data_IF_529032847887
#
_entry.id   IF_529032847887
#
_cell.length_a   1.000
_cell.length_b   1.000
_cell.length_c   1.000
_cell.angle_alpha   90.00
_cell.angle_beta   90.00
_cell.angle_gamma   90.00
#
_symmetry.space_group_name_H-M   'P 1'
#
loop_
_entity.id
_entity.type
_entity.pdbx_description
1 polymer ?
#
# COMPACT_ATOMS: atom_id res chain seq x y z
N UNK A 1 17.18 -17.20 1.06
CA UNK A 1 16.88 -16.54 -0.59
C UNK A 1 16.82 -15.14 0.09
N UNK A 2 16.57 -14.41 -1.32
CA UNK A 2 16.34 -12.93 -1.43
C UNK A 2 15.24 -12.39 -1.36
N UNK A 3 14.87 -11.54 -0.87
CA UNK A 3 13.46 -10.52 -1.12
C UNK A 3 14.06 -9.35 -1.34
N UNK A 4 13.28 -8.01 -2.48
CA UNK A 4 13.08 -7.11 -2.55
C UNK A 4 11.68 -6.53 -2.16
N UNK A 5 11.47 -5.28 -1.42
CA UNK A 5 10.67 -4.62 -1.79
C UNK A 5 10.63 -2.80 -2.35
N UNK A 6 9.77 -3.12 -2.80
CA UNK A 6 9.94 -1.24 -2.96
C UNK A 6 8.33 -0.76 -2.87
N UNK A 7 8.53 0.37 -2.34
CA UNK A 7 7.32 0.87 -1.91
C UNK A 7 7.17 2.83 -2.49
N UNK A 8 6.08 2.91 -3.03
CA UNK A 8 5.96 4.36 -3.26
C UNK A 8 4.71 5.01 -2.83
N UNK A 9 5.02 5.97 -2.28
CA UNK A 9 3.97 7.03 -1.40
C UNK A 9 3.93 8.53 -2.19
N UNK A 10 2.56 8.46 -3.20
CA UNK A 10 2.55 10.05 -3.76
C UNK A 10 1.67 10.76 -2.89
N UNK A 11 1.74 11.42 -2.13
CA UNK A 11 1.19 12.63 -1.52
C UNK A 11 0.37 14.02 -2.70
N UNK A 12 -0.85 14.26 -2.32
CA UNK A 12 -1.12 15.20 -3.06
C UNK A 12 -0.16 16.26 -3.16
N UNK A 13 0.20 17.39 -3.95
CA UNK A 13 1.02 18.68 -3.60
C UNK A 13 2.29 18.05 -3.24
N UNK A 14 3.24 16.93 -3.08
CA UNK A 14 4.67 16.64 -2.26
C UNK A 14 5.70 16.06 -3.71
N UNK A 15 6.07 16.05 -3.91
CA UNK A 15 7.35 14.55 -4.15
C UNK A 15 6.94 13.38 -3.93
N UNK A 16 7.04 12.69 -4.52
CA UNK A 16 6.74 10.76 -4.28
C UNK A 16 7.63 10.41 -3.29
N UNK A 17 7.43 9.86 -2.45
CA UNK A 17 8.90 8.82 -1.73
C UNK A 17 9.13 7.51 -2.21
N UNK A 18 9.90 7.09 -2.72
CA UNK A 18 10.58 6.12 -3.14
C UNK A 18 11.79 5.08 -1.67
N UNK A 19 10.56 4.41 -1.38
CA UNK A 19 11.73 2.76 -0.56
C UNK A 19 11.71 1.65 -1.15
N UNK A 20 13.12 1.30 -1.32
CA UNK A 20 13.46 0.08 -1.95
C UNK A 20 14.51 -0.54 -0.80
N UNK A 21 13.94 -1.80 -0.27
CA UNK A 21 14.18 -2.58 0.86
C UNK A 21 15.15 -3.76 0.15
N UNK A 22 16.06 -4.41 0.14
CA UNK A 22 16.73 -5.70 -0.14
C UNK A 22 17.48 -6.59 1.05
N UNK A 23 16.74 -7.46 1.03
CA UNK A 23 17.51 -8.47 2.32
C UNK A 23 17.45 -9.98 1.65
N UNK A 24 18.04 -10.56 3.07
CA UNK A 24 17.78 -11.78 3.04
C UNK A 24 16.76 -12.44 3.50
N UNK A 25 15.95 -13.19 3.30
CA UNK A 25 14.76 -13.70 3.61
C UNK A 25 14.86 -14.76 3.99
N UNK A 26 14.06 -15.37 4.96
CA UNK A 26 13.45 -16.95 5.20
C UNK A 26 13.05 -17.53 4.44
N UNK A 27 12.86 -18.95 4.35
CA UNK A 27 12.29 -20.29 3.19
C UNK A 27 10.85 -19.93 3.86
N UNK A 28 10.35 -19.82 2.41
CA UNK A 28 8.95 -19.52 2.40
C UNK A 28 8.65 -18.18 1.78
N UNK A 29 8.86 -17.23 1.78
CA UNK A 29 8.68 -15.95 1.49
C UNK A 29 7.82 -15.49 0.39
N UNK A 30 6.97 -14.77 -0.13
CA UNK A 30 6.10 -14.77 -1.01
C UNK A 30 6.04 -13.44 -2.00
N UNK A 31 5.40 -13.48 -2.50
CA UNK A 31 5.62 -12.31 -3.32
C UNK A 31 4.64 -11.74 -3.64
N UNK A 32 4.23 -10.44 -3.62
CA UNK A 32 2.98 -9.41 -3.10
C UNK A 32 3.16 -8.20 -3.96
N UNK A 33 1.82 -7.77 -4.42
CA UNK A 33 1.48 -6.85 -5.27
C UNK A 33 0.60 -5.85 -4.39
N UNK A 34 0.78 -4.81 -4.12
CA UNK A 34 -0.31 -3.58 -3.33
C UNK A 34 -0.05 -2.86 -3.90
N UNK A 35 -1.17 -1.89 -4.48
CA UNK A 35 -2.05 -0.59 -4.67
C UNK A 35 -3.21 -0.61 -4.32
N UNK A 36 -2.81 0.86 -3.85
CA UNK A 36 -3.99 1.63 -2.91
C UNK A 36 -4.08 3.02 -3.25
N UNK A 37 -5.31 3.54 -3.31
CA UNK A 37 -5.61 5.06 -3.56
C UNK A 37 -6.67 5.65 -2.06
N UNK A 38 -6.42 6.70 -1.73
CA UNK A 38 -6.79 7.93 -0.64
C UNK A 38 -6.73 8.86 -0.98
N UNK A 39 -8.40 9.48 -1.42
CA UNK A 39 -8.50 10.76 -2.24
C UNK A 39 -7.37 10.76 -3.29
N UNK A 40 -6.59 11.75 -2.99
CA UNK A 40 -5.98 11.99 -4.45
C UNK A 40 -4.64 11.13 -4.36
N UNK A 41 -4.00 10.97 -3.26
CA UNK A 41 -3.27 10.17 -2.40
C UNK A 41 -3.11 8.68 -3.35
N UNK A 42 -1.39 8.10 -3.91
CA UNK A 42 -1.14 6.63 -4.27
C UNK A 42 -0.50 6.45 -3.53
N UNK A 43 -0.67 4.91 -3.11
CA UNK A 43 0.44 4.11 -2.53
C UNK A 43 0.59 2.91 -3.04
N UNK A 44 1.82 2.54 -3.47
CA UNK A 44 1.78 1.14 -4.08
C UNK A 44 3.39 -0.07 -3.08
N UNK A 45 3.22 -1.15 -2.92
CA UNK A 45 4.01 -1.75 -2.76
C UNK A 45 4.11 -3.14 -3.76
N UNK A 46 5.18 -3.89 -3.79
CA UNK A 46 5.98 -4.70 -4.61
C UNK A 46 6.86 -5.50 -3.94
N UNK A 47 6.51 -7.06 -3.47
CA UNK A 47 7.82 -7.70 -2.71
C UNK A 47 7.94 -8.70 -3.75
N UNK A 48 9.38 -8.57 -4.04
CA UNK A 48 9.48 -10.04 -4.74
C UNK A 48 10.63 -11.13 -4.18
N UNK A 49 10.88 -12.40 -4.16
CA UNK A 49 11.24 -13.15 -3.11
C UNK A 49 11.80 -14.19 -4.68
N UNK A 50 13.44 -14.64 -4.31
CA UNK A 50 13.76 -15.69 -5.06
C UNK A 50 15.00 -16.32 -4.27
N UNK A 51 15.37 -17.73 -4.93
CA UNK A 51 15.91 -18.57 -3.83
C UNK A 51 17.29 -18.83 -4.80
N UNK A 52 18.10 -18.37 -5.15
CA UNK A 52 19.28 -18.33 -5.82
C UNK A 52 20.34 -16.89 -4.79
N UNK A 53 21.26 -17.10 -4.94
CA UNK A 53 22.44 -16.09 -4.27
C UNK A 53 22.47 -15.15 -5.17
N UNK A 54 22.29 -13.61 -4.30
CA UNK A 54 22.10 -12.89 -5.17
C UNK A 54 21.28 -12.24 -6.14
N UNK A 55 20.08 -13.46 -6.14
CA UNK A 55 19.11 -13.31 -7.63
C UNK A 55 18.45 -11.60 -7.22
N UNK A 56 18.17 -10.99 -6.14
CA UNK A 56 17.47 -9.78 -6.38
C UNK A 56 18.43 -8.19 -6.56
N UNK A 57 19.62 -8.85 -7.84
CA UNK A 57 20.57 -7.63 -7.88
C UNK A 57 20.01 -6.79 -8.78
N UNK A 58 18.54 -6.42 -9.86
CA UNK A 58 18.45 -5.91 -10.90
C UNK A 58 17.12 -4.93 -10.35
N UNK A 59 16.60 -3.74 -10.74
CA UNK A 59 15.93 -3.40 -10.17
C UNK A 59 13.99 -3.93 -10.14
N UNK A 60 13.38 -3.65 -8.99
CA UNK A 60 12.05 -4.30 -9.33
C UNK A 60 11.32 -3.29 -9.98
N UNK A 61 10.00 -2.98 -10.52
CA UNK A 61 9.28 -1.65 -11.04
C UNK A 61 7.90 -1.86 -11.03
N UNK A 62 7.42 -1.49 -10.96
CA UNK A 62 5.72 -1.21 -10.91
C UNK A 62 4.80 -1.86 -12.15
N UNK A 63 4.15 -2.65 -11.78
CA UNK A 63 3.60 -2.40 -13.30
C UNK A 63 2.48 -1.04 -13.92
N UNK A 64 2.57 -0.69 -15.03
CA UNK A 64 1.89 0.38 -15.18
C UNK A 64 0.52 0.29 -14.31
N UNK A 65 0.11 1.47 -14.18
CA UNK A 65 -1.02 2.46 -13.66
C UNK A 65 -2.37 2.00 -14.72
N UNK A 66 -3.01 1.02 -14.57
CA UNK A 66 -4.18 1.09 -15.25
C UNK A 66 -5.56 2.14 -14.80
N UNK A 67 -5.48 3.43 -15.47
CA UNK A 67 -6.78 4.36 -14.94
C UNK A 67 -7.96 4.44 -15.32
N UNK A 68 -8.31 2.91 -16.38
CA UNK A 68 -9.25 2.50 -16.12
C UNK A 68 -10.41 2.63 -15.65
N UNK A 69 -11.15 3.43 -15.23
CA UNK A 69 -12.86 3.08 -13.98
C UNK A 69 -13.25 1.57 -14.42
N UNK A 70 -13.02 1.05 -13.35
CA UNK A 70 -13.58 -0.14 -13.26
C UNK A 70 -14.94 -0.31 -12.67
N UNK A 71 -15.65 0.74 -12.54
CA UNK A 71 -17.13 0.38 -12.00
C UNK A 71 -17.16 0.89 -10.57
N UNK A 72 -16.42 0.36 -9.15
CA UNK A 72 -15.85 0.47 -7.75
C UNK A 72 -16.17 1.34 -7.65
N UNK A 73 -16.72 1.91 -6.32
CA UNK A 73 -16.76 3.11 -6.02
C UNK A 73 -16.28 3.37 -4.42
N UNK A 74 -15.40 3.51 -3.53
CA UNK A 74 -15.54 3.85 -2.24
C UNK A 74 -15.33 5.18 -1.81
N UNK A 75 -15.93 5.40 -0.21
CA UNK A 75 -15.56 6.16 0.52
C UNK A 75 -13.95 6.51 0.66
N UNK A 76 -13.83 7.88 0.91
CA UNK A 76 -12.27 8.47 0.85
C UNK A 76 -12.46 9.09 1.61
N UNK A 77 -10.80 9.05 2.21
CA UNK A 77 -10.64 10.26 3.19
C UNK A 77 -9.24 9.99 3.55
N UNK A 78 -8.52 10.37 3.75
CA UNK A 78 -6.96 10.66 3.99
C UNK A 78 -6.66 11.71 5.46
N UNK A 79 -6.09 11.68 6.31
CA UNK A 79 -5.59 12.29 7.82
C UNK A 79 -4.28 11.51 8.11
N UNK A 80 -3.35 12.59 8.34
CA UNK A 80 -2.22 12.74 8.94
C UNK A 80 -2.20 13.07 10.08
N UNK A 81 -1.54 12.23 11.22
CA UNK A 81 -2.07 12.66 13.14
C UNK A 81 -3.14 12.53 13.60
N UNK A 82 -4.09 11.28 13.10
CA UNK A 82 -5.07 11.10 13.77
C UNK A 82 -4.95 9.73 13.60
N UNK A 83 -5.76 9.09 13.99
CA UNK A 83 -6.10 7.31 14.03
C UNK A 83 -7.38 7.39 13.41
N UNK A 84 -8.45 7.99 12.60
CA UNK A 84 -9.72 8.04 11.96
C UNK A 84 -9.63 9.40 11.31
N UNK A 85 -10.76 8.92 10.37
CA UNK A 85 -10.82 9.73 9.49
C UNK A 85 -12.37 9.47 9.04
N UNK A 86 -13.38 10.19 8.83
CA UNK A 86 -14.39 10.39 8.32
C UNK A 86 -14.51 10.57 6.67
N UNK A 87 -15.10 9.67 6.25
CA UNK A 87 -15.16 10.07 3.89
C UNK A 87 -16.07 11.09 3.78
N UNK A 88 -15.31 12.07 3.49
CA UNK A 88 -16.11 13.21 2.67
C UNK A 88 -16.51 13.01 1.08
N UNK A 89 -16.04 12.02 0.48
CA UNK A 89 -16.08 12.02 -1.17
C UNK A 89 -16.15 10.94 -1.31
N UNK A 90 -16.36 10.37 -2.36
CA UNK A 90 -16.92 8.85 -2.85
C UNK A 90 -15.91 8.77 -4.28
N UNK A 91 -14.79 8.31 -4.22
CA UNK A 91 -13.68 7.96 -5.56
C UNK A 91 -14.32 7.15 -6.41
N UNK A 92 -14.02 6.91 -8.02
CA UNK A 92 -14.23 5.87 -8.54
C UNK A 92 -13.03 5.29 -8.69
N UNK A 93 -12.91 3.72 -8.34
CA UNK A 93 -11.91 3.01 -8.75
C UNK A 93 -11.45 2.58 -10.13
N UNK A 94 -10.20 2.38 -10.24
CA UNK A 94 -9.64 2.10 -11.55
C UNK A 94 -8.88 0.66 -11.54
N UNK A 95 -8.75 0.26 -12.61
CA UNK A 95 -7.88 -0.93 -12.75
C UNK A 95 -8.00 -2.43 -11.82
N UNK A 96 -7.13 -2.69 -11.42
CA UNK A 96 -7.11 -3.48 -10.46
C UNK A 96 -7.61 -3.71 -9.71
N UNK A 97 -7.80 -2.25 -8.48
CA UNK A 97 -8.70 -1.72 -7.15
C UNK A 97 -10.32 -1.82 -7.47
N UNK A 98 -10.57 -3.32 -6.91
CA UNK A 98 -11.56 -3.99 -6.71
C UNK A 98 -11.92 -4.03 -5.76
N UNK A 99 -11.95 -3.40 -4.78
CA UNK A 99 -12.18 -3.59 -3.18
C UNK A 99 -12.27 -1.79 -2.62
N UNK A 100 -12.96 -1.46 -1.87
CA UNK A 100 -12.05 -0.61 -0.40
C UNK A 100 -11.55 -1.20 0.82
N UNK A 101 -10.73 0.01 0.89
CA UNK A 101 -10.12 0.00 2.71
C UNK A 101 -10.16 1.04 3.49
N UNK A 102 -10.43 0.64 4.86
CA UNK A 102 -10.08 1.28 5.76
C UNK A 102 -8.90 0.92 6.67
N UNK A 103 -7.82 1.74 6.97
CA UNK A 103 -6.66 1.62 8.04
C UNK A 103 -6.50 2.73 8.72
N UNK A 104 -6.04 2.46 9.85
CA UNK A 104 -5.70 3.11 11.10
C UNK A 104 -4.39 2.57 11.52
N UNK A 105 -3.33 3.31 11.10
CA UNK A 105 -2.25 2.88 11.74
C UNK A 105 -0.97 3.58 12.30
N UNK A 106 0.13 3.17 12.71
CA UNK A 106 1.23 3.98 13.11
C UNK A 106 2.07 3.77 11.82
N UNK A 107 2.59 4.71 11.12
CA UNK A 107 3.38 4.58 9.07
C UNK A 107 4.91 5.00 9.53
N UNK A 108 5.99 4.42 8.67
CA UNK A 108 7.17 4.98 8.79
C UNK A 108 7.42 5.21 7.18
N UNK A 109 6.97 6.04 6.88
CA UNK A 109 7.26 6.63 4.88
C UNK A 109 8.80 6.85 5.07
N UNK A 110 9.37 7.54 5.66
CA UNK A 110 10.45 8.19 5.40
C UNK A 110 11.44 8.04 7.00
N UNK A 111 12.35 8.04 6.59
CA UNK A 111 13.41 8.25 7.92
C UNK A 111 13.01 9.12 8.98
N UNK A 112 11.91 9.84 9.17
CA UNK A 112 11.68 10.77 10.05
C UNK A 112 10.74 9.61 11.27
N UNK A 113 10.28 10.75 12.05
CA UNK A 113 9.27 10.10 12.93
C UNK A 113 7.91 8.94 12.57
N UNK A 114 7.86 8.20 12.98
CA UNK A 114 6.54 7.23 12.52
C UNK A 114 5.03 8.47 12.68
N UNK A 115 4.48 8.56 11.88
CA UNK A 115 3.39 8.97 12.45
C UNK A 115 2.31 8.46 12.19
N UNK A 116 0.96 8.56 13.21
CA UNK A 116 -0.23 8.16 13.00
C UNK A 116 -0.73 8.38 11.85
N UNK A 117 -2.01 8.00 11.04
CA UNK A 117 -2.60 8.19 10.19
C UNK A 117 -4.24 7.42 9.98
N UNK A 118 -4.70 7.98 9.20
CA UNK A 118 -5.99 7.39 8.93
C UNK A 118 -6.47 7.37 7.24
N UNK A 119 -6.49 6.35 6.33
CA UNK A 119 -6.97 6.54 5.34
C UNK A 119 -7.46 5.16 4.68
N UNK A 120 -8.70 6.24 3.95
CA UNK A 120 -9.79 5.03 3.26
C UNK A 120 -10.10 5.31 1.63
N UNK A 121 -10.29 4.35 0.86
CA UNK A 121 -10.22 4.43 -0.34
C UNK A 121 -10.43 3.37 -1.30
N UNK A 122 -9.85 3.09 -2.62
CA UNK A 122 -9.42 1.71 -3.32
C UNK A 122 -8.44 1.14 -2.92
N UNK A 123 -8.73 -0.49 -3.46
CA UNK A 123 -7.52 -1.41 -2.99
C UNK A 123 -7.34 -2.43 -3.71
N UNK A 124 -6.14 -3.31 -4.23
CA UNK A 124 -6.56 -3.92 -4.98
C UNK A 124 -6.63 -5.64 -4.09
N UNK A 125 -6.40 -5.40 -2.60
CA UNK A 125 -6.46 -6.77 -2.07
C UNK A 125 -8.12 -7.04 -1.66
N UNK A 126 -8.87 -8.55 -2.10
CA UNK A 126 -10.29 -8.87 -1.98
C UNK A 126 -10.62 -9.36 -0.28
N UNK A 127 -9.71 -9.24 0.76
CA UNK A 127 -9.91 -9.10 1.69
C UNK A 127 -8.94 -9.16 2.86
N UNK A 128 -9.11 -8.61 4.31
CA UNK A 128 -7.97 -9.04 5.25
C UNK A 128 -6.61 -9.47 5.31
N UNK A 129 -6.95 -10.74 4.84
CA UNK A 129 -6.10 -11.80 4.94
C UNK A 129 -5.24 -11.94 3.53
N UNK A 130 -5.57 -11.01 2.35
CA UNK A 130 -4.53 -11.09 1.28
C UNK A 130 -4.40 -8.73 1.54
N UNK A 131 -4.27 -8.50 2.68
CA UNK A 131 -3.75 -7.47 2.71
C UNK A 131 -2.54 -7.84 2.94
N UNK A 132 -1.47 -7.18 2.05
CA UNK A 132 0.42 -7.33 2.11
C UNK A 132 0.62 -7.50 3.56
N UNK A 133 1.69 -8.67 3.78
CA UNK A 133 2.41 -7.70 5.54
C UNK A 133 4.07 -6.34 4.65
N UNK A 134 3.66 -5.86 5.71
CA UNK A 134 4.51 -4.47 5.16
C UNK A 134 5.72 -5.20 6.23
N UNK A 135 6.95 -4.73 5.51
CA UNK A 135 7.59 -4.58 6.38
C UNK A 135 7.80 -3.64 7.47
N UNK A 136 7.86 -4.18 9.26
CA UNK A 136 7.66 -2.94 10.13
C UNK A 136 8.34 -2.00 10.24
N UNK A 137 9.05 -1.66 9.47
CA UNK A 137 10.00 -0.71 8.85
C UNK A 137 8.88 0.83 8.53
N UNK A 138 7.77 -0.08 7.91
CA UNK A 138 6.57 0.51 6.87
C UNK A 138 5.40 0.90 7.67
N UNK A 139 4.73 -0.03 8.12
CA UNK A 139 3.38 -0.12 9.39
C UNK A 139 4.52 -0.46 10.69
N UNK A 140 3.81 0.45 11.68
CA UNK A 140 4.58 -0.45 12.78
C UNK A 140 3.39 -0.25 13.95
N UNK A 141 2.29 -0.10 13.45
CA UNK A 141 0.93 -0.73 14.19
C UNK A 141 -0.35 -0.20 14.16
N UNK A 142 -0.86 -1.54 13.25
CA UNK A 142 -2.28 -1.67 12.63
C UNK A 142 -3.36 -1.10 13.59
N UNK A 143 -4.04 -0.46 13.79
CA UNK A 143 -5.11 0.07 15.16
C UNK A 143 -6.40 -0.48 14.31
N UNK A 144 -6.56 -0.21 13.06
CA UNK A 144 -7.80 -0.64 12.28
C UNK A 144 -7.41 -1.30 11.09
N UNK A 145 -8.12 -2.44 10.33
CA UNK A 145 -7.85 -2.65 9.01
C UNK A 145 -9.05 -3.44 8.77
N UNK A 146 -9.82 -2.38 7.50
CA UNK A 146 -11.33 -2.86 7.25
C UNK A 146 -11.00 -2.86 5.53
N UNK A 147 -11.42 -3.98 5.22
CA UNK A 147 -11.60 -4.44 3.39
C UNK A 147 -12.97 -4.58 3.39
N UNK A 148 -13.66 -4.22 2.16
CA UNK A 148 -15.00 -4.05 1.99
C UNK A 148 -15.22 -4.37 0.34
N UNK A 149 -16.53 -4.79 0.04
CA UNK A 149 -16.51 -4.23 -1.56
C UNK A 149 -16.73 -2.89 -1.44
N UNK A 150 -16.98 -2.16 -2.63
CA UNK A 150 -17.46 -1.07 -2.89
C UNK A 150 -19.37 -0.74 -3.11
N UNK A 151 -19.60 0.69 -2.95
CA UNK A 151 -21.09 0.51 -2.94
C UNK A 151 -21.46 1.10 -4.36
#
# INVERSE_FOLDING_TARGET
>A
SCLTSIAEYSFEGLDPIYNVFKNCSGVGAKNAFYRATANQDLFQLRVEACQSNGCNKGPLQFPPLNSTLNGVKCPSCAVDGELSCEATEIIECVGEMTSCYYIAATFRVSAELPIQGAYRGCQNSESVEQFPEFPEDSIQDIVTLIVTKGI
#
